data_IF_416722214510
#
_entry.id   IF_416722214510
#
_cell.length_a   1.000
_cell.length_b   1.000
_cell.length_c   1.000
_cell.angle_alpha   90.00
_cell.angle_beta   90.00
_cell.angle_gamma   90.00
#
_symmetry.space_group_name_H-M   'P 1'
#
loop_
_entity.id
_entity.type
_entity.pdbx_description
1 polymer ?
#
# COMPACT_ATOMS: atom_id res chain seq x y z
N UNK A 1 -18.06 17.64 16.43
CA UNK A 1 -17.30 16.00 17.01
C UNK A 1 -18.09 15.37 18.04
N UNK A 2 -19.25 14.73 17.07
CA UNK A 2 -19.73 13.27 18.16
C UNK A 2 -19.12 12.39 18.31
N UNK A 3 -18.28 12.68 19.75
CA UNK A 3 -17.08 11.63 20.09
C UNK A 3 -17.29 10.05 20.57
N UNK A 4 -18.09 9.73 19.50
CA UNK A 4 -18.45 8.18 19.16
C UNK A 4 -16.98 7.30 19.48
N UNK A 5 -16.64 6.60 20.54
CA UNK A 5 -15.77 5.56 20.52
C UNK A 5 -16.05 4.13 20.91
N UNK A 6 -17.01 3.96 20.10
CA UNK A 6 -17.37 3.11 20.48
C UNK A 6 -18.06 1.84 18.91
N UNK A 7 -18.01 0.76 18.90
CA UNK A 7 -18.60 -0.17 18.48
C UNK A 7 -20.06 -0.03 17.82
N UNK A 8 -20.83 0.02 18.99
CA UNK A 8 -22.13 -0.09 18.64
C UNK A 8 -22.95 1.12 18.55
N UNK A 9 -22.38 2.37 18.28
CA UNK A 9 -22.23 3.92 17.74
C UNK A 9 -23.42 3.56 16.32
N UNK A 10 -22.47 2.60 15.24
CA UNK A 10 -23.15 2.49 14.28
C UNK A 10 -24.42 1.16 13.93
N UNK A 11 -24.33 0.61 15.07
CA UNK A 11 -25.71 -0.15 15.54
C UNK A 11 -26.64 0.31 15.73
N UNK A 12 -26.09 1.33 16.43
CA UNK A 12 -27.52 2.69 16.95
C UNK A 12 -27.95 3.46 16.37
N UNK A 13 -27.29 3.80 15.40
CA UNK A 13 -27.70 4.58 14.41
C UNK A 13 -28.46 4.12 12.93
N UNK A 14 -27.65 2.68 12.54
CA UNK A 14 -28.32 1.94 12.07
C UNK A 14 -29.98 1.29 12.11
N UNK A 15 -29.99 0.72 13.39
CA UNK A 15 -31.20 0.60 14.30
C UNK A 15 -32.35 1.73 14.74
N UNK A 16 -31.67 3.16 14.46
CA UNK A 16 -32.80 4.30 14.56
C UNK A 16 -32.74 4.69 13.07
N UNK A 17 -32.18 4.35 11.89
CA UNK A 17 -32.54 4.77 10.65
C UNK A 17 -33.75 3.73 10.53
N UNK A 18 -33.84 2.53 10.72
CA UNK A 18 -34.50 1.36 10.71
C UNK A 18 -35.84 1.45 11.42
N UNK A 19 -36.29 2.18 12.45
CA UNK A 19 -37.05 2.28 12.78
C UNK A 19 -37.78 3.68 12.63
N UNK A 20 -37.10 4.48 12.12
CA UNK A 20 -37.92 5.54 10.98
C UNK A 20 -38.15 5.16 9.86
N UNK A 21 -37.52 4.18 9.13
CA UNK A 21 -37.87 3.99 7.91
C UNK A 21 -39.45 4.10 7.56
N UNK A 22 -40.53 3.22 8.52
CA UNK A 22 -42.05 3.39 8.57
C UNK A 22 -43.10 4.67 7.93
N UNK A 23 -41.91 5.39 8.99
CA UNK A 23 -42.36 6.99 9.28
C UNK A 23 -41.53 7.88 7.63
N UNK A 24 -41.02 7.58 6.73
CA UNK A 24 -40.40 8.28 5.50
C UNK A 24 -41.44 8.87 4.87
N UNK A 25 -43.11 8.37 5.05
CA UNK A 25 -44.09 8.81 3.93
C UNK A 25 -44.41 10.10 4.52
N UNK A 26 -44.07 10.77 5.97
CA UNK A 26 -44.73 11.93 7.10
C UNK A 26 -43.73 13.02 6.09
N UNK A 27 -42.31 12.35 5.35
CA UNK A 27 -41.59 13.62 4.54
C UNK A 27 -42.23 13.19 3.13
N UNK A 28 -42.82 12.49 2.92
CA UNK A 28 -43.28 12.94 1.27
C UNK A 28 -43.77 13.76 0.60
N UNK A 29 -44.52 14.45 1.76
CA UNK A 29 -44.92 16.62 1.05
C UNK A 29 -44.16 17.28 0.95
N UNK A 30 -43.15 16.81 1.32
CA UNK A 30 -42.01 18.54 1.50
C UNK A 30 -41.68 18.28 0.12
N UNK A 31 -41.30 19.68 -0.24
CA UNK A 31 -40.62 19.64 -1.37
C UNK A 31 -39.39 19.41 -1.61
N UNK A 32 -39.02 19.10 -3.14
CA UNK A 32 -37.34 18.62 -2.89
C UNK A 32 -36.59 19.96 -3.43
N UNK A 33 -36.81 21.04 -3.11
CA UNK A 33 -35.44 22.24 -2.82
C UNK A 33 -35.70 22.35 -1.11
N UNK A 34 -36.49 21.99 -0.39
CA UNK A 34 -36.50 21.76 1.19
C UNK A 34 -35.17 20.88 1.43
N UNK A 35 -36.02 19.80 0.87
CA UNK A 35 -35.17 18.36 1.25
C UNK A 35 -33.61 18.63 0.75
N UNK A 36 -33.46 19.22 -0.19
CA UNK A 36 -31.93 19.67 -0.81
C UNK A 36 -31.34 20.17 0.14
N UNK A 37 -31.86 21.62 0.41
CA UNK A 37 -31.18 22.65 1.00
C UNK A 37 -30.98 22.20 2.60
N UNK A 38 -31.79 20.97 3.15
CA UNK A 38 -31.26 20.37 4.25
C UNK A 38 -29.97 19.18 4.66
N UNK A 39 -29.67 18.84 3.20
CA UNK A 39 -28.55 17.48 2.58
C UNK A 39 -27.69 18.80 2.69
N UNK A 40 -27.72 19.87 1.71
CA UNK A 40 -26.71 21.11 1.56
C UNK A 40 -25.51 21.34 3.38
N UNK A 41 -27.27 21.91 3.66
CA UNK A 41 -26.51 22.35 5.26
C UNK A 41 -25.98 21.29 5.92
N UNK A 42 -26.21 19.99 5.79
CA UNK A 42 -25.75 18.87 6.57
C UNK A 42 -24.23 18.17 6.07
N UNK A 43 -23.85 18.75 5.03
CA UNK A 43 -23.06 18.06 4.15
C UNK A 43 -21.89 19.25 3.94
N UNK A 44 -22.30 20.44 4.50
CA UNK A 44 -21.46 21.91 3.91
C UNK A 44 -20.33 21.89 4.93
N UNK A 45 -20.51 21.49 6.61
CA UNK A 45 -19.44 21.18 7.71
C UNK A 45 -18.46 20.37 7.28
N UNK A 46 -18.59 19.59 6.68
CA UNK A 46 -17.67 17.97 5.99
C UNK A 46 -16.77 18.56 4.39
N UNK A 47 -17.34 19.65 3.87
CA UNK A 47 -16.30 20.20 2.72
C UNK A 47 -15.32 20.88 3.22
N UNK A 48 -13.85 20.22 3.64
CA UNK A 48 -13.00 20.39 3.46
C UNK A 48 -11.84 20.32 2.35
N UNK A 49 -11.83 21.96 1.55
CA UNK A 49 -11.14 21.59 -0.24
C UNK A 49 -9.92 21.66 0.22
N UNK A 50 -9.27 22.78 1.14
CA UNK A 50 -8.60 22.82 1.61
C UNK A 50 -7.55 20.96 1.79
N UNK A 51 -8.49 20.21 2.35
CA UNK A 51 -7.40 19.07 2.74
C UNK A 51 -7.18 17.92 1.24
N UNK A 52 -7.85 18.61 0.38
CA UNK A 52 -7.86 17.82 -0.94
C UNK A 52 -6.46 18.38 -1.48
N UNK A 53 -6.24 19.93 -1.46
CA UNK A 53 -5.08 20.42 -2.06
C UNK A 53 -4.08 20.01 -1.01
N UNK A 54 -3.68 19.79 0.10
CA UNK A 54 -2.91 19.65 0.76
C UNK A 54 -2.33 17.94 -0.07
N UNK A 55 -3.19 16.83 -0.09
CA UNK A 55 -2.83 15.70 -0.62
C UNK A 55 -1.89 15.71 -1.64
N UNK A 56 -1.61 17.08 -2.58
CA UNK A 56 -0.38 17.13 -3.58
C UNK A 56 0.86 17.16 -3.02
N UNK A 57 0.96 17.62 -1.81
CA UNK A 57 2.30 17.64 -1.35
C UNK A 57 2.34 16.66 -0.45
N UNK A 58 1.48 16.07 0.22
CA UNK A 58 1.71 14.89 1.34
C UNK A 58 1.98 13.57 0.39
N UNK A 59 1.00 13.46 -0.86
CA UNK A 59 0.76 11.91 -1.58
C UNK A 59 0.25 12.29 -2.88
N UNK A 60 1.04 12.29 -4.16
CA UNK A 60 0.85 12.72 -5.21
C UNK A 60 -0.07 11.61 -5.93
N UNK A 61 -0.16 9.82 -5.27
CA UNK A 61 -0.89 9.33 -6.01
C UNK A 61 -1.98 8.97 -4.97
N UNK A 62 -2.39 9.53 -3.81
CA UNK A 62 -3.11 9.64 -3.05
C UNK A 62 -4.29 11.04 -3.52
N UNK A 63 -3.95 12.04 -4.21
CA UNK A 63 -4.21 13.13 -4.58
C UNK A 63 -5.11 13.14 -6.14
N UNK A 64 -4.13 11.83 -6.77
CA UNK A 64 -4.82 11.85 -8.23
C UNK A 64 -6.20 10.83 -8.04
N UNK A 65 -6.51 10.18 -6.93
CA UNK A 65 -7.43 9.47 -6.70
C UNK A 65 -8.56 10.48 -6.08
N UNK A 66 -8.13 11.04 -5.37
CA UNK A 66 -8.93 12.05 -4.74
C UNK A 66 -9.83 12.77 -5.49
N UNK A 67 -8.87 13.30 -6.43
CA UNK A 67 -9.20 13.81 -7.25
C UNK A 67 -10.15 13.92 -8.21
N UNK A 68 -10.01 12.56 -8.79
CA UNK A 68 -10.65 11.91 -10.15
C UNK A 68 -11.74 11.16 -9.64
N UNK A 69 -11.88 10.85 -8.33
CA UNK A 69 -13.02 10.17 -7.96
C UNK A 69 -13.85 11.26 -7.58
N UNK A 70 -13.44 12.73 -7.24
CA UNK A 70 -14.37 14.14 -6.64
C UNK A 70 -15.02 14.26 -8.50
N UNK A 71 -14.28 14.37 -9.16
CA UNK A 71 -14.30 14.45 -10.69
C UNK A 71 -15.40 13.62 -11.31
N UNK A 72 -15.27 12.50 -11.46
CA UNK A 72 -16.51 11.24 -11.61
C UNK A 72 -17.50 11.64 -11.34
N UNK A 73 -17.64 12.09 -9.56
CA UNK A 73 -18.76 12.16 -8.95
C UNK A 73 -19.64 13.10 -9.62
N UNK A 74 -18.88 14.57 -10.04
CA UNK A 74 -19.43 15.26 -10.86
C UNK A 74 -19.81 15.02 -12.39
N UNK A 75 -18.86 14.47 -12.86
CA UNK A 75 -19.42 14.08 -14.80
C UNK A 75 -20.13 13.12 -14.98
N UNK A 76 -20.47 12.13 -13.96
CA UNK A 76 -21.21 11.02 -14.02
C UNK A 76 -22.69 11.22 -13.17
N UNK A 77 -22.56 12.71 -12.38
CA UNK A 77 -23.89 12.79 -11.70
C UNK A 77 -25.26 12.66 -12.83
N UNK A 78 -26.53 12.18 -12.48
CA UNK A 78 -26.68 11.35 -10.96
C UNK A 78 -26.48 9.91 -10.62
N UNK A 79 -25.73 9.36 -11.18
CA UNK A 79 -24.91 7.96 -11.13
C UNK A 79 -23.52 8.07 -10.34
N UNK A 80 -23.94 7.97 -9.56
CA UNK A 80 -23.11 8.49 -8.19
C UNK A 80 -22.17 7.46 -7.58
N UNK A 81 -23.42 5.81 -8.16
CA UNK A 81 -22.41 4.71 -7.80
C UNK A 81 -21.52 4.18 -8.73
N UNK A 82 -21.90 4.92 -9.76
CA UNK A 82 -20.58 3.69 -10.95
C UNK A 82 -19.40 5.52 -10.78
N UNK A 83 -19.04 6.40 -9.94
CA UNK A 83 -18.39 7.32 -10.10
C UNK A 83 -17.33 6.50 -9.01
N UNK A 84 -18.43 6.32 -7.64
CA UNK A 84 -17.41 5.82 -6.35
C UNK A 84 -16.78 4.26 -6.37
N UNK A 85 -17.80 3.47 -7.74
CA UNK A 85 -16.74 2.34 -7.60
C UNK A 85 -15.57 2.26 -8.48
N UNK A 86 -15.46 3.72 -9.94
CA UNK A 86 -14.62 3.68 -10.65
C UNK A 86 -13.46 4.56 -9.76
N UNK A 87 -13.47 4.87 -8.69
CA UNK A 87 -12.57 5.66 -7.73
C UNK A 87 -12.07 4.43 -6.68
N UNK A 88 -12.99 3.27 -6.43
CA UNK A 88 -12.44 2.26 -5.41
C UNK A 88 -11.45 1.51 -6.79
N UNK A 89 -11.63 0.78 -8.06
CA UNK A 89 -10.72 1.00 -8.81
C UNK A 89 -9.65 1.56 -8.84
N UNK A 90 -9.31 2.33 -8.72
CA UNK A 90 -8.42 3.69 -8.78
C UNK A 90 -7.68 3.33 -7.42
N UNK A 91 -8.10 3.27 -6.51
CA UNK A 91 -7.78 3.52 -5.30
C UNK A 91 -6.98 1.56 -5.41
N UNK A 92 -7.84 0.84 -5.30
CA UNK A 92 -6.83 -0.81 -6.02
C UNK A 92 -5.78 -0.52 -6.61
N UNK A 93 -6.09 0.29 -8.06
CA UNK A 93 -4.95 0.52 -9.09
C UNK A 93 -3.86 1.22 -8.42
N UNK A 94 -3.93 1.98 -7.68
CA UNK A 94 -2.60 3.12 -7.25
C UNK A 94 -2.12 1.97 -5.55
N UNK A 95 -2.80 1.16 -4.56
CA UNK A 95 -3.04 0.37 -3.90
C UNK A 95 -1.72 -0.73 -4.57
N UNK A 96 -2.17 -1.15 -5.61
CA UNK A 96 -1.17 -2.12 -6.18
C UNK A 96 -0.51 -1.89 -7.13
N UNK A 97 0.04 -1.05 -7.84
CA UNK A 97 1.25 -0.32 -8.25
C UNK A 97 2.08 0.14 -7.05
N UNK A 98 1.51 0.73 -5.87
CA UNK A 98 2.65 1.03 -4.92
C UNK A 98 3.37 -0.18 -4.25
N UNK A 99 2.44 -1.28 -4.12
CA UNK A 99 2.74 -2.64 -3.43
C UNK A 99 3.90 -3.77 -4.84
N UNK A 100 3.58 -3.37 -5.24
CA UNK A 100 4.31 -3.85 -7.34
C UNK A 100 5.98 -3.46 -6.91
N UNK A 101 6.29 -2.22 -6.56
CA UNK A 101 7.57 -1.19 -6.51
C UNK A 101 7.82 -1.25 -5.30
N UNK A 102 8.69 -2.09 -5.01
CA UNK A 102 9.58 -1.84 -3.62
C UNK A 102 9.89 -0.71 -3.36
N UNK A 103 10.35 -0.33 -2.57
CA UNK A 103 11.74 0.73 -2.28
C UNK A 103 12.49 0.03 -2.47
N UNK A 104 13.89 0.02 -2.55
CA UNK A 104 15.34 -0.77 -2.82
C UNK A 104 16.28 0.50 -2.86
N UNK A 105 16.67 0.57 -1.39
CA UNK A 105 17.66 1.55 -0.76
C UNK A 105 18.97 0.55 -1.02
N UNK A 106 20.49 1.35 -1.92
CA UNK A 106 21.16 0.55 -2.31
C UNK A 106 22.85 1.73 -1.96
N UNK A 107 23.40 0.98 -1.02
CA UNK A 107 24.87 1.73 -0.97
C UNK A 107 25.84 1.06 -0.76
N UNK A 108 27.27 1.32 -1.68
CA UNK A 108 28.31 0.65 -2.01
C UNK A 108 29.17 1.04 -0.43
N UNK A 109 30.00 0.24 0.03
CA UNK A 109 30.97 0.33 0.92
C UNK A 109 31.98 -0.76 0.48
N UNK A 110 33.25 -0.47 -0.15
CA UNK A 110 34.37 -0.58 -1.17
C UNK A 110 34.05 -1.77 -1.76
N UNK A 111 34.19 -2.80 -1.87
CA UNK A 111 33.70 -4.32 -2.68
C UNK A 111 32.42 -4.86 -2.31
N UNK A 112 31.95 -4.11 -1.38
CA UNK A 112 30.15 -4.70 -1.04
C UNK A 112 29.55 -3.95 -1.35
N UNK A 113 28.23 -4.10 -1.84
CA UNK A 113 27.25 -3.73 -2.46
C UNK A 113 25.84 -4.11 -1.12
N UNK A 114 25.11 -3.24 -0.03
CA UNK A 114 24.56 -3.36 0.90
C UNK A 114 23.24 -2.78 -0.11
N UNK A 115 22.36 -3.88 0.30
CA UNK A 115 21.04 -3.55 -0.76
C UNK A 115 19.66 -3.44 0.56
N UNK A 116 18.78 -2.64 0.86
CA UNK A 116 17.89 -2.38 1.43
C UNK A 116 16.35 -2.50 1.37
N UNK A 117 16.19 -3.74 1.07
CA UNK A 117 14.94 -3.79 0.94
C UNK A 117 13.69 -2.79 1.76
N UNK A 118 12.47 -2.13 1.17
CA UNK A 118 11.59 -1.66 2.14
C UNK A 118 10.30 -2.37 1.52
N UNK A 119 9.11 -2.44 2.63
CA UNK A 119 7.91 -2.67 2.21
C UNK A 119 7.57 -4.34 2.45
N UNK A 120 7.00 -5.23 1.66
CA UNK A 120 6.49 -6.09 1.96
C UNK A 120 6.63 -6.58 0.61
N UNK A 121 7.38 -8.34 1.30
CA UNK A 121 8.11 -9.00 -0.10
C UNK A 121 7.32 -10.23 -0.63
N UNK A 122 6.67 -10.61 -1.45
CA UNK A 122 5.89 -11.15 -2.40
C UNK A 122 6.08 -11.33 -3.77
N UNK A 123 4.96 -12.52 -3.89
CA UNK A 123 5.24 -12.45 -5.93
C UNK A 123 5.00 -11.42 -6.71
N UNK A 124 4.80 -10.57 -5.93
CA UNK A 124 4.77 -9.24 -7.15
C UNK A 124 6.09 -8.37 -7.04
N UNK A 125 6.14 -8.55 -5.71
CA UNK A 125 7.29 -7.49 -5.50
C UNK A 125 8.60 -8.22 -6.02
N UNK A 126 8.60 -9.65 -5.43
CA UNK A 126 10.34 -9.87 -5.78
C UNK A 126 10.96 -9.98 -7.22
N UNK A 127 10.28 -10.22 -8.08
CA UNK A 127 10.93 -9.73 -9.64
C UNK A 127 11.85 -8.09 -9.17
N UNK A 128 10.56 -7.14 -8.86
CA UNK A 128 11.30 -5.97 -9.14
C UNK A 128 12.42 -5.75 -7.99
N UNK A 129 12.88 -6.36 -6.73
CA UNK A 129 13.62 -6.71 -6.40
C UNK A 129 15.12 -6.82 -6.67
N UNK A 130 15.08 -8.42 -7.27
CA UNK A 130 15.88 -8.82 -8.37
C UNK A 130 16.44 -8.09 -9.32
N UNK A 131 15.48 -7.32 -10.36
CA UNK A 131 15.82 -6.51 -11.57
C UNK A 131 16.63 -5.26 -10.91
N UNK A 132 16.27 -4.83 -9.55
CA UNK A 132 16.98 -3.62 -9.26
C UNK A 132 18.49 -3.69 -8.32
N UNK A 133 18.95 -4.98 -8.13
CA UNK A 133 19.86 -5.76 -7.39
C UNK A 133 20.61 -6.00 -9.02
N UNK A 134 20.34 -6.41 -9.63
CA UNK A 134 20.60 -6.82 -11.18
C UNK A 134 21.28 -5.60 -11.91
N UNK A 135 20.51 -4.49 -12.26
CA UNK A 135 21.04 -3.34 -12.99
C UNK A 135 22.26 -2.62 -11.90
N UNK A 136 22.06 -2.63 -10.47
CA UNK A 136 23.11 -1.66 -9.40
C UNK A 136 24.38 -2.87 -9.45
N UNK A 137 24.41 -4.49 -9.81
CA UNK A 137 25.43 -4.94 -10.08
C UNK A 137 26.14 -4.91 -11.38
N UNK A 138 25.29 -4.58 -12.41
CA UNK A 138 25.38 -4.17 -13.85
C UNK A 138 26.30 -2.81 -13.79
N UNK A 139 25.98 -1.68 -13.16
CA UNK A 139 26.37 -0.26 -12.89
C UNK A 139 28.26 -0.77 -12.02
N UNK A 140 28.13 -1.52 -11.24
CA UNK A 140 29.56 -2.08 -10.32
C UNK A 140 29.87 -3.38 -10.53
N UNK A 141 30.56 -3.24 -11.58
CA UNK A 141 31.52 -4.52 -12.03
C UNK A 141 32.41 -5.31 -10.92
N UNK A 142 32.75 -4.03 -10.18
CA UNK A 142 34.43 -4.59 -9.25
C UNK A 142 33.58 -5.10 -7.93
N UNK A 143 32.31 -5.16 -7.64
CA UNK A 143 31.43 -5.57 -6.53
C UNK A 143 31.60 -6.78 -6.15
N UNK A 144 32.12 -7.63 -5.32
CA UNK A 144 32.37 -9.16 -4.95
C UNK A 144 31.33 -9.84 -3.71
N UNK A 145 30.50 -8.81 -3.27
CA UNK A 145 30.07 -9.82 -1.94
C UNK A 145 28.55 -8.75 -2.15
N UNK A 146 27.44 -9.19 -1.74
CA UNK A 146 25.84 -8.73 -1.22
C UNK A 146 25.67 -8.73 -0.09
N UNK A 147 25.51 -7.66 0.78
CA UNK A 147 24.60 -7.73 1.86
C UNK A 147 22.97 -7.06 1.58
N UNK A 148 22.31 -7.90 1.76
CA UNK A 148 20.59 -7.65 1.98
C UNK A 148 20.22 -7.22 3.32
N UNK A 149 19.96 -6.41 3.49
CA UNK A 149 19.85 -6.01 5.30
C UNK A 149 18.43 -6.08 5.22
N UNK A 150 17.26 -6.81 5.77
CA UNK A 150 16.38 -7.21 5.73
C UNK A 150 15.47 -6.32 7.05
N UNK A 151 15.86 -5.49 7.65
CA UNK A 151 15.73 -4.66 8.61
C UNK A 151 13.87 -4.17 7.92
N UNK A 152 14.12 -3.29 6.57
CA UNK A 152 13.31 -2.42 6.31
C UNK A 152 12.03 -3.47 5.76
N UNK A 153 11.98 -4.53 5.72
CA UNK A 153 10.93 -5.50 5.56
C UNK A 153 9.79 -5.69 6.29
N UNK A 154 8.66 -5.51 6.27
CA UNK A 154 7.45 -5.52 6.97
C UNK A 154 6.57 -6.27 6.55
N UNK A 155 6.42 -7.07 5.92
CA UNK A 155 6.24 -8.59 5.47
C UNK A 155 6.87 -9.85 4.95
N UNK A 156 7.31 -10.88 4.90
CA UNK A 156 7.16 -11.85 3.30
C UNK A 156 6.38 -13.06 3.67
N UNK A 157 5.76 -12.96 1.97
CA UNK A 157 5.10 -14.29 2.39
C UNK A 157 6.27 -15.86 1.65
N UNK A 158 5.37 -16.63 1.44
CA UNK A 158 5.75 -18.42 1.13
C UNK A 158 6.90 -17.60 -0.56
N UNK A 159 5.67 -17.23 -1.18
CA UNK A 159 6.17 -16.61 -2.82
C UNK A 159 7.54 -15.71 -2.49
N UNK A 160 7.57 -14.84 -1.85
CA UNK A 160 8.43 -13.70 -1.69
C UNK A 160 9.74 -14.30 -1.14
N UNK A 161 9.65 -15.53 -0.63
CA UNK A 161 10.70 -16.06 0.41
C UNK A 161 11.26 -17.16 -0.76
N UNK A 162 10.45 -17.51 -1.50
CA UNK A 162 10.93 -18.27 -3.00
C UNK A 162 11.42 -17.80 -3.90
N UNK A 163 11.39 -16.67 -4.22
CA UNK A 163 11.60 -15.47 -4.91
C UNK A 163 13.10 -14.75 -4.46
N UNK A 164 13.46 -14.32 -3.10
CA UNK A 164 14.44 -13.59 -2.66
C UNK A 164 15.68 -15.37 -2.56
N UNK A 165 14.78 -16.52 -2.53
CA UNK A 165 16.07 -17.42 -2.35
C UNK A 165 16.26 -18.04 -3.65
N UNK A 166 15.69 -17.55 -4.61
CA UNK A 166 16.21 -17.85 -6.03
C UNK A 166 16.83 -16.68 -6.81
N UNK A 167 17.00 -15.17 -6.34
CA UNK A 167 17.88 -14.26 -6.30
C UNK A 167 19.25 -14.53 -5.49
N UNK A 168 19.15 -15.44 -4.10
CA UNK A 168 20.75 -15.54 -3.63
C UNK A 168 21.03 -16.46 -4.73
N UNK A 169 20.41 -17.23 -4.97
CA UNK A 169 21.14 -18.47 -5.36
C UNK A 169 21.74 -18.01 -7.19
N UNK A 170 21.30 -16.90 -7.52
CA UNK A 170 21.80 -16.64 -9.07
C UNK A 170 22.66 -15.62 -8.96
N UNK A 171 23.05 -14.79 -7.85
CA UNK A 171 23.69 -14.23 -7.08
C UNK A 171 25.41 -14.75 -7.27
N UNK A 172 24.81 -15.89 -5.89
CA UNK A 172 26.15 -17.43 -5.76
C UNK A 172 26.61 -17.68 -7.05
N UNK A 173 25.79 -17.93 -7.68
CA UNK A 173 26.12 -18.78 -9.41
C UNK A 173 26.73 -17.52 -10.34
N UNK A 174 26.84 -16.60 -9.79
CA UNK A 174 27.54 -15.48 -10.63
C UNK A 174 28.77 -15.66 -10.06
N UNK A 175 29.32 -16.14 -9.03
CA UNK A 175 30.37 -16.28 -8.13
C UNK A 175 30.81 -14.86 -7.02
N UNK A 176 29.68 -14.11 -6.90
CA UNK A 176 29.25 -13.31 -5.91
C UNK A 176 29.02 -14.07 -4.40
N UNK A 177 29.65 -13.69 -3.13
CA UNK A 177 28.87 -13.47 -1.79
C UNK A 177 28.16 -13.14 -1.59
N UNK A 178 26.93 -13.75 -0.91
CA UNK A 178 25.78 -12.45 -0.80
C UNK A 178 24.94 -12.86 0.87
N UNK A 179 24.79 -12.41 1.51
CA UNK A 179 24.36 -12.42 3.13
C UNK A 179 23.14 -11.93 3.64
N UNK A 180 22.14 -12.53 4.14
CA UNK A 180 21.13 -11.41 4.59
C UNK A 180 21.70 -11.18 6.04
N UNK A 181 21.40 -9.77 6.55
CA UNK A 181 21.50 -9.16 7.81
C UNK A 181 20.26 -8.97 8.81
N UNK A 182 19.86 -7.89 9.28
CA UNK A 182 18.54 -7.57 10.28
C UNK A 182 17.48 -8.66 9.38
N UNK A 183 17.45 -9.86 9.65
CA UNK A 183 16.33 -10.40 9.38
C UNK A 183 15.17 -10.32 10.26
N UNK A 184 14.01 -9.67 10.27
CA UNK A 184 12.96 -9.48 11.28
C UNK A 184 12.60 -11.34 11.19
N UNK A 185 12.12 -11.31 12.90
CA UNK A 185 11.69 -12.88 13.34
C UNK A 185 10.84 -13.35 12.61
N UNK A 186 9.75 -12.65 11.79
CA UNK A 186 8.60 -12.84 10.83
C UNK A 186 8.84 -13.79 9.70
N UNK A 187 9.89 -12.69 9.47
CA UNK A 187 10.81 -13.41 8.04
C UNK A 187 11.31 -14.54 8.16
N UNK A 188 12.56 -14.83 9.63
CA UNK A 188 12.95 -15.81 9.78
C UNK A 188 12.69 -17.51 9.46
N UNK A 189 11.30 -17.08 10.25
CA UNK A 189 10.67 -18.21 10.10
C UNK A 189 9.92 -18.85 8.47
N UNK A 190 9.89 -18.55 8.00
CA UNK A 190 9.24 -18.55 6.61
C UNK A 190 11.25 -18.74 5.53
N UNK A 191 11.83 -17.77 5.66
CA UNK A 191 13.07 -18.63 4.73
C UNK A 191 13.68 -19.98 5.70
N UNK A 192 14.12 -19.72 6.83
CA UNK A 192 14.29 -21.24 7.39
C UNK A 192 13.52 -22.70 7.08
N UNK A 193 12.22 -22.28 6.99
CA UNK A 193 11.73 -23.16 6.37
C UNK A 193 11.57 -24.08 5.29
N UNK A 194 12.22 -23.20 4.02
CA UNK A 194 12.36 -23.33 2.81
C UNK A 194 13.97 -23.63 2.57
N UNK A 195 14.84 -23.76 3.43
CA UNK A 195 16.69 -23.89 3.68
C UNK A 195 17.36 -22.74 3.21
N UNK A 196 16.88 -20.90 3.36
CA UNK A 196 17.85 -20.28 3.64
C UNK A 196 17.96 -19.86 4.33
N UNK A 197 19.63 -19.89 4.66
CA UNK A 197 20.15 -19.23 6.17
C UNK A 197 20.28 -17.99 6.19
N UNK A 198 19.48 -17.83 7.57
CA UNK A 198 19.32 -16.97 7.95
C UNK A 198 20.40 -15.79 8.93
N UNK A 199 21.48 -16.97 9.35
CA UNK A 199 22.76 -16.38 10.19
C UNK A 199 23.66 -16.45 9.02
N UNK A 200 24.62 -14.95 9.07
CA UNK A 200 25.62 -14.62 7.99
C UNK A 200 27.08 -15.57 8.37
N UNK A 201 26.72 -16.62 7.38
CA UNK A 201 28.01 -17.80 6.92
C UNK A 201 28.77 -16.72 6.33
N UNK A 202 30.26 -16.78 6.95
CA UNK A 202 31.39 -16.16 6.80
C UNK A 202 32.15 -17.07 5.46
N UNK A 203 32.30 -16.28 4.52
CA UNK A 203 32.55 -16.95 3.02
C UNK A 203 34.11 -17.29 3.31
N UNK A 204 34.30 -18.42 2.76
CA UNK A 204 35.31 -19.15 3.06
C UNK A 204 36.46 -18.52 2.56
#
# INVERSE_FOLDING_TARGET
LAGATSRWSGLVTGAGVLLFLPFASVLAPLPRAVLSGIVIAAVWPLFRPGELFELWRISRPQAIVGWGTFIFTLVLAPNIEQAVLLGVVMAGAVHMWRELTPEVASVREGDTLIVEPKGVLWFGSAPALEDALLARLAEEPDVQAVIVRCGGLGRIDLTGAYGLKEMIEQVEGAGLGIRLEDVPEHARRVLEAIGVGTEGRPSP
#
